data_IF_158148678798
#
_entry.id   IF_158148678798
#
_cell.length_a   1.000
_cell.length_b   1.000
_cell.length_c   1.000
_cell.angle_alpha   90.00
_cell.angle_beta   90.00
_cell.angle_gamma   90.00
#
_symmetry.space_group_name_H-M   'P 1'
#
loop_
_entity.id
_entity.type
_entity.pdbx_description
1 polymer ?
#
# COMPACT_ATOMS: atom_id res chain seq x y z
N UNK A 1 40.53 27.98 16.93
CA UNK A 1 39.42 28.61 16.16
C UNK A 1 38.89 26.72 15.82
N UNK A 2 37.99 26.46 16.48
CA UNK A 2 37.51 24.95 15.88
C UNK A 2 36.79 25.09 14.76
N UNK A 3 37.14 24.72 13.71
CA UNK A 3 35.85 24.67 12.62
C UNK A 3 35.28 23.04 13.24
N UNK A 4 34.21 23.51 13.50
CA UNK A 4 32.97 22.53 13.59
C UNK A 4 32.61 21.91 11.95
N UNK A 5 33.03 20.89 11.84
CA UNK A 5 32.92 20.13 10.64
C UNK A 5 32.05 19.66 10.37
N UNK A 6 30.46 20.01 10.96
CA UNK A 6 29.52 19.41 11.24
C UNK A 6 29.04 18.72 10.15
N UNK A 7 28.56 17.51 10.05
CA UNK A 7 27.74 17.29 8.82
C UNK A 7 26.71 17.83 8.80
N UNK A 8 26.20 19.19 7.48
CA UNK A 8 24.94 19.43 7.54
C UNK A 8 24.16 18.20 6.91
N UNK A 9 23.69 17.55 7.66
CA UNK A 9 22.06 17.03 6.73
C UNK A 9 21.43 17.64 6.08
N UNK A 10 21.21 17.55 4.95
CA UNK A 10 20.25 18.57 4.02
C UNK A 10 19.15 18.54 4.78
N UNK A 11 18.31 19.65 4.53
CA UNK A 11 17.26 20.05 5.03
C UNK A 11 16.00 19.23 4.63
N UNK A 12 15.64 17.75 5.02
CA UNK A 12 15.09 16.99 4.18
C UNK A 12 13.56 17.39 4.27
N UNK A 13 12.96 18.23 3.34
CA UNK A 13 11.36 18.86 3.51
C UNK A 13 10.70 17.40 3.29
N UNK A 14 10.06 17.13 3.91
CA UNK A 14 8.84 15.49 4.17
C UNK A 14 7.74 16.56 3.65
N UNK A 15 6.90 15.58 3.00
CA UNK A 15 5.53 15.28 2.62
C UNK A 15 5.15 14.79 2.78
N UNK A 16 3.62 15.15 3.23
CA UNK A 16 2.49 13.87 2.62
C UNK A 16 1.50 14.59 1.51
N UNK A 17 0.97 13.25 0.84
CA UNK A 17 0.56 13.64 -0.52
C UNK A 17 -0.20 12.31 -0.63
N UNK A 18 -0.98 12.32 -2.13
CA UNK A 18 -2.08 11.70 -2.53
C UNK A 18 -1.69 11.03 -3.76
N UNK A 19 -1.52 9.81 -3.77
CA UNK A 19 -0.91 9.19 -5.23
C UNK A 19 -2.41 9.70 -6.58
N UNK A 20 -1.97 9.70 -7.37
CA UNK A 20 -2.59 10.13 -8.42
C UNK A 20 -2.63 9.14 -10.00
N UNK A 21 -1.35 8.69 -10.00
CA UNK A 21 -1.11 7.97 -11.26
C UNK A 21 0.32 7.16 -10.67
N UNK A 22 -0.15 5.58 -11.02
CA UNK A 22 0.81 4.83 -11.14
C UNK A 22 1.25 3.75 -12.19
N UNK A 23 0.57 4.62 -13.67
CA UNK A 23 1.18 4.18 -15.13
C UNK A 23 2.24 4.56 -15.16
N UNK A 24 3.28 4.49 -14.56
CA UNK A 24 4.73 4.84 -15.02
C UNK A 24 5.03 4.54 -16.75
N UNK A 25 5.44 5.09 -17.66
CA UNK A 25 5.98 4.64 -18.55
C UNK A 25 6.93 3.94 -18.86
N UNK A 26 7.96 4.42 -17.67
CA UNK A 26 9.21 4.06 -18.10
C UNK A 26 9.59 2.17 -17.20
N UNK A 27 7.95 1.71 -17.03
CA UNK A 27 7.80 1.01 -15.91
C UNK A 27 8.88 0.59 -14.80
N UNK A 28 9.54 2.15 -14.20
CA UNK A 28 10.77 2.03 -13.03
C UNK A 28 10.26 2.11 -11.48
N UNK A 29 8.73 1.64 -11.69
CA UNK A 29 7.95 1.88 -10.19
C UNK A 29 7.53 2.97 -9.64
N UNK A 30 7.92 4.39 -10.78
CA UNK A 30 7.26 5.53 -9.94
C UNK A 30 5.83 6.01 -9.98
N UNK A 31 5.65 7.09 -9.09
CA UNK A 31 3.94 7.50 -9.37
C UNK A 31 4.28 8.73 -9.43
N UNK A 32 2.99 9.28 -9.57
CA UNK A 32 2.80 10.62 -9.36
C UNK A 32 2.24 10.93 -8.15
N UNK A 33 2.17 12.04 -7.21
CA UNK A 33 2.19 12.34 -5.99
C UNK A 33 1.34 13.95 -5.91
N UNK A 34 0.46 13.95 -5.56
CA UNK A 34 -0.11 15.59 -5.40
C UNK A 34 -0.19 15.41 -3.59
N UNK A 35 1.13 16.64 -3.70
CA UNK A 35 1.85 16.77 -2.47
C UNK A 35 1.06 18.12 -1.72
N UNK A 36 0.31 17.45 -0.40
CA UNK A 36 -0.55 18.32 0.12
C UNK A 36 0.42 19.76 0.95
N UNK A 37 -0.80 21.17 0.57
CA UNK A 37 -0.11 22.39 0.90
C UNK A 37 1.47 22.39 -0.38
N UNK A 38 1.65 21.47 -0.84
CA UNK A 38 2.78 22.18 -2.19
C UNK A 38 2.03 22.64 -3.77
N UNK A 39 1.70 21.48 -3.93
CA UNK A 39 0.79 21.44 -5.44
C UNK A 39 -0.60 21.80 -4.75
N UNK A 40 -1.23 22.68 -6.38
CA UNK A 40 -2.25 23.08 -6.19
C UNK A 40 -3.49 21.83 -6.87
N UNK A 41 -4.42 22.36 -6.99
CA UNK A 41 -5.52 21.26 -6.99
C UNK A 41 -5.56 20.96 -8.36
N UNK A 42 -6.28 19.97 -8.69
CA UNK A 42 -5.93 19.35 -10.32
C UNK A 42 -6.43 20.39 -10.83
N UNK A 43 -7.67 21.21 -10.89
CA UNK A 43 -7.86 22.35 -11.86
C UNK A 43 -6.77 23.08 -12.10
N UNK A 44 -5.92 23.31 -11.50
CA UNK A 44 -4.51 24.57 -11.56
C UNK A 44 -3.35 23.78 -12.07
N UNK A 45 -3.10 22.68 -11.67
CA UNK A 45 -2.22 21.44 -11.56
C UNK A 45 -2.46 20.62 -12.11
N UNK A 46 -2.58 19.97 -13.16
CA UNK A 46 -3.31 18.53 -13.77
C UNK A 46 -2.24 17.29 -13.33
N UNK A 47 -2.35 16.07 -13.19
CA UNK A 47 -2.23 15.01 -13.34
C UNK A 47 -0.77 15.25 -13.84
N UNK A 48 -0.68 15.32 -15.04
CA UNK A 48 0.81 15.10 -16.45
C UNK A 48 1.44 16.22 -16.05
N UNK A 49 0.81 17.15 -15.54
CA UNK A 49 1.95 18.39 -15.12
C UNK A 49 3.17 17.91 -13.64
N UNK A 50 2.48 16.92 -12.85
CA UNK A 50 2.91 16.16 -11.60
C UNK A 50 4.37 15.38 -11.92
N UNK A 51 5.27 15.65 -11.38
CA UNK A 51 6.63 14.98 -11.45
C UNK A 51 6.48 13.55 -10.84
N UNK A 52 7.31 12.40 -11.84
CA UNK A 52 7.03 11.33 -10.88
C UNK A 52 8.09 11.02 -10.11
N UNK A 53 7.78 10.75 -9.08
CA UNK A 53 8.15 10.51 -7.41
C UNK A 53 8.89 8.92 -7.47
N UNK A 54 10.14 9.16 -7.36
CA UNK A 54 10.79 7.80 -6.79
C UNK A 54 10.31 6.60 -5.79
N UNK A 55 9.69 5.41 -5.33
CA UNK A 55 9.51 4.91 -4.27
C UNK A 55 10.63 3.71 -3.91
N UNK A 56 10.46 4.35 -2.57
CA UNK A 56 11.73 3.65 -1.75
C UNK A 56 11.30 2.20 -1.27
N UNK A 57 11.73 0.85 -1.51
CA UNK A 57 11.68 -0.48 -1.37
C UNK A 57 12.51 -0.57 -0.26
N UNK A 58 11.52 -1.89 0.48
CA UNK A 58 12.39 -2.55 1.81
C UNK A 58 13.64 -3.13 1.44
N UNK A 59 14.67 -2.99 2.46
CA UNK A 59 16.11 -3.79 1.89
C UNK A 59 16.01 -5.54 2.01
N UNK A 60 14.93 -5.67 2.11
CA UNK A 60 14.67 -6.98 2.07
C UNK A 60 14.43 -7.87 1.04
N UNK A 61 14.25 -6.68 -0.35
CA UNK A 61 13.82 -6.92 -1.74
C UNK A 61 15.77 -6.20 -2.16
N UNK A 62 15.77 -7.15 -3.65
CA UNK A 62 16.68 -6.48 -4.14
C UNK A 62 16.31 -5.07 -4.80
N UNK A 63 15.42 -4.55 -5.38
CA UNK A 63 15.11 -3.29 -5.95
C UNK A 63 15.69 -3.41 -7.48
N UNK A 64 16.29 -4.53 -7.54
CA UNK A 64 17.44 -4.14 -8.76
C UNK A 64 16.73 -5.29 -10.13
N UNK A 65 16.49 -4.72 -11.38
CA UNK A 65 15.94 -5.29 -12.66
C UNK A 65 14.92 -6.40 -12.83
N UNK A 66 14.12 -5.90 -11.42
CA UNK A 66 12.32 -6.52 -11.46
C UNK A 66 13.61 -8.24 -10.32
N UNK A 67 13.98 -7.88 -9.68
CA UNK A 67 14.27 -9.24 -8.52
C UNK A 67 13.91 -8.51 -7.15
N UNK A 68 13.18 -8.97 -6.74
CA UNK A 68 12.56 -8.48 -4.97
C UNK A 68 11.27 -8.48 -5.47
N UNK A 69 10.88 -7.77 -4.40
CA UNK A 69 9.24 -7.47 -4.47
C UNK A 69 8.97 -6.33 -5.23
N UNK A 70 8.87 -6.29 -6.06
CA UNK A 70 8.64 -5.22 -7.27
C UNK A 70 7.03 -5.30 -8.95
N UNK A 71 6.42 -4.86 -8.68
CA UNK A 71 6.56 -3.10 -8.46
C UNK A 71 5.43 -2.80 -6.95
N UNK A 72 5.84 -1.78 -6.56
CA UNK A 72 4.83 -1.52 -5.37
C UNK A 72 3.48 -1.95 -5.12
N UNK A 73 3.26 -1.94 -4.75
CA UNK A 73 1.73 -2.41 -4.09
C UNK A 73 0.96 -0.96 -4.13
N UNK A 74 1.41 0.55 -4.82
CA UNK A 74 0.73 1.70 -4.25
C UNK A 74 -0.56 1.70 -5.06
N UNK A 75 -1.73 2.22 -4.96
CA UNK A 75 -3.16 2.53 -6.14
C UNK A 75 -3.29 3.61 -5.85
N UNK A 76 -3.61 4.50 -7.37
CA UNK A 76 -4.24 5.97 -7.81
C UNK A 76 -5.49 5.91 -6.48
N UNK A 77 -5.27 6.77 -5.20
CA UNK A 77 -5.97 7.05 -4.33
C UNK A 77 -4.76 6.58 -3.06
N UNK A 78 -3.98 6.41 -3.16
CA UNK A 78 -3.10 5.78 -1.86
C UNK A 78 -2.51 7.03 -1.19
N UNK A 79 -2.73 7.10 0.10
CA UNK A 79 -1.74 8.28 0.94
C UNK A 79 -0.22 7.50 1.05
N UNK A 80 0.65 8.97 1.00
CA UNK A 80 1.97 8.33 0.94
C UNK A 80 2.35 9.71 2.23
N UNK A 81 3.83 9.38 2.74
CA UNK A 81 4.89 10.23 2.96
C UNK A 81 5.79 9.77 2.31
N UNK A 82 6.61 11.27 2.31
CA UNK A 82 7.91 11.36 1.67
C UNK A 82 8.89 11.98 1.72
N UNK A 83 9.55 12.45 0.97
CA UNK A 83 10.82 13.58 1.05
C UNK A 83 11.40 13.97 -0.47
N UNK A 84 11.96 15.19 -0.30
CA UNK A 84 12.46 15.63 -1.78
C UNK A 84 13.79 15.05 -1.57
N UNK A 85 14.11 14.50 -2.75
CA UNK A 85 16.11 14.13 -2.58
C UNK A 85 16.72 15.55 -2.94
N UNK A 86 16.40 16.08 -3.35
CA UNK A 86 16.92 17.65 -4.30
C UNK A 86 16.90 18.78 -3.03
N UNK A 87 16.51 18.41 -1.66
CA UNK A 87 16.26 19.52 -0.84
C UNK A 87 14.49 19.96 -1.13
N UNK A 88 15.07 21.93 -0.70
CA UNK A 88 14.81 22.98 -1.25
C UNK A 88 14.30 23.06 -3.17
N UNK A 89 15.05 22.28 -3.89
CA UNK A 89 14.79 22.37 -5.21
C UNK A 89 13.17 22.07 -5.10
N UNK A 90 12.67 20.80 -4.61
CA UNK A 90 11.64 20.21 -4.43
C UNK A 90 11.11 19.26 -5.99
N UNK A 91 12.14 19.30 -6.45
CA UNK A 91 12.06 18.47 -7.78
C UNK A 91 12.06 16.82 -8.13
N UNK A 92 12.73 16.22 -7.01
CA UNK A 92 13.00 14.79 -7.15
C UNK A 92 11.95 14.56 -5.77
N UNK A 93 10.65 14.03 -5.64
CA UNK A 93 10.15 13.46 -4.90
C UNK A 93 10.28 12.12 -4.59
N UNK A 94 10.63 11.87 -3.58
CA UNK A 94 10.58 10.28 -3.28
C UNK A 94 9.65 9.67 -1.89
N UNK A 95 8.77 8.66 -1.96
CA UNK A 95 7.34 7.94 -1.53
C UNK A 95 8.53 6.72 -0.39
N UNK A 96 8.24 7.46 0.52
CA UNK A 96 9.47 6.33 1.70
C UNK A 96 7.93 5.19 2.63
N UNK A 97 7.10 5.50 2.55
CA UNK A 97 5.91 4.25 3.27
C UNK A 97 4.56 4.82 2.47
N UNK A 98 3.64 3.97 2.85
CA UNK A 98 2.28 4.38 2.57
C UNK A 98 1.38 4.37 4.05
N UNK A 99 0.53 5.36 4.22
CA UNK A 99 -0.61 5.73 5.25
C UNK A 99 -1.57 4.99 5.08
N UNK A 100 -2.40 4.05 6.01
CA UNK A 100 -3.44 3.70 6.11
C UNK A 100 -4.12 4.99 6.09
N UNK A 101 -4.93 5.23 4.87
CA UNK A 101 -6.10 6.61 5.16
C UNK A 101 -7.36 6.16 6.04
N UNK A 102 -7.82 7.88 6.24
CA UNK A 102 -9.24 7.55 6.89
C UNK A 102 -9.95 7.56 5.70
N UNK A 103 -10.60 6.41 5.86
CA UNK A 103 -12.06 5.93 4.91
C UNK A 103 -13.00 7.70 5.32
N UNK A 104 -13.28 7.88 4.01
CA UNK A 104 -14.10 9.34 3.51
C UNK A 104 -15.24 9.12 3.72
N UNK A 105 -15.59 7.73 4.14
CA UNK A 105 -16.87 7.16 5.12
C UNK A 105 -16.96 7.44 6.07
N UNK A 106 -17.30 7.73 6.97
CA UNK A 106 -17.54 8.56 8.67
C UNK A 106 -17.43 7.23 9.60
N UNK A 107 -17.62 5.98 8.84
CA UNK A 107 -17.27 4.58 9.60
C UNK A 107 -16.51 3.96 9.11
N UNK A 108 -15.22 3.96 9.72
CA UNK A 108 -14.07 3.26 9.49
C UNK A 108 -14.51 2.18 10.14
N UNK A 109 -14.63 0.97 9.30
CA UNK A 109 -14.92 -0.04 9.49
C UNK A 109 -13.59 -0.74 9.68
N UNK A 110 -13.03 -0.78 11.01
CA UNK A 110 -11.62 -1.06 11.03
C UNK A 110 -11.61 -2.55 10.50
N UNK A 111 -12.84 -3.37 10.68
CA UNK A 111 -12.95 -4.38 10.33
C UNK A 111 -12.79 -5.10 8.99
N UNK A 112 -12.85 -4.13 7.96
CA UNK A 112 -12.49 -4.21 6.44
C UNK A 112 -10.65 -4.22 6.59
N UNK A 113 -10.31 -3.58 7.34
CA UNK A 113 -9.00 -3.59 7.17
C UNK A 113 -8.06 -4.48 7.54
N UNK A 114 -8.62 -4.97 8.42
CA UNK A 114 -7.70 -6.47 9.28
C UNK A 114 -8.45 -8.32 8.81
N UNK A 115 -9.66 -7.80 7.92
CA UNK A 115 -10.44 -9.28 7.59
C UNK A 115 -10.58 -9.26 6.36
N UNK A 116 -9.90 -8.45 5.70
CA UNK A 116 -10.58 -8.66 4.16
C UNK A 116 -11.71 -8.39 3.79
N UNK A 117 -12.39 -8.85 2.18
CA UNK A 117 -13.71 -8.59 1.77
C UNK A 117 -14.54 -9.46 2.52
N UNK A 118 -14.84 -10.30 4.01
CA UNK A 118 -15.67 -10.90 4.37
C UNK A 118 -16.53 -11.11 3.61
N UNK A 119 -17.29 -10.49 2.87
CA UNK A 119 -18.82 -10.22 2.30
C UNK A 119 -18.36 -11.03 0.88
N UNK A 120 -17.27 -10.53 0.46
CA UNK A 120 -16.90 -11.25 -1.11
C UNK A 120 -16.67 -12.59 -0.91
N UNK A 121 -15.80 -13.04 0.16
CA UNK A 121 -15.50 -14.13 0.80
C UNK A 121 -16.59 -15.26 1.13
N UNK A 122 -17.32 -14.47 1.68
CA UNK A 122 -19.26 -15.07 1.83
C UNK A 122 -19.60 -15.29 0.70
N UNK A 123 -19.54 -15.25 -0.02
CA UNK A 123 -20.61 -15.00 -1.48
C UNK A 123 -20.01 -15.94 -1.97
N UNK A 124 -18.62 -15.98 -2.14
CA UNK A 124 -17.69 -17.13 -3.33
C UNK A 124 -18.18 -18.50 -3.11
N UNK A 125 -17.73 -18.43 -1.20
CA UNK A 125 -17.99 -19.61 -0.41
C UNK A 125 -19.49 -20.33 -0.81
N UNK A 126 -20.68 -19.06 -0.86
CA UNK A 126 -22.02 -19.60 -1.28
C UNK A 126 -22.03 -20.49 -2.20
N UNK A 127 -21.67 -19.53 -3.71
CA UNK A 127 -21.76 -20.08 -4.71
C UNK A 127 -20.57 -21.23 -5.21
N UNK A 128 -19.81 -21.99 -4.53
CA UNK A 128 -19.30 -22.85 -4.90
C UNK A 128 -19.82 -24.17 -4.80
N UNK A 129 -20.95 -24.55 -5.87
CA UNK A 129 -21.72 -25.93 -5.68
C UNK A 129 -20.76 -26.67 -6.09
N UNK A 130 -20.67 -27.64 -4.81
CA UNK A 130 -20.17 -29.00 -5.04
C UNK A 130 -19.12 -29.87 -3.76
N UNK A 131 -18.42 -28.72 -2.82
CA UNK A 131 -17.06 -29.37 -1.88
C UNK A 131 -17.83 -29.00 -0.78
N UNK A 132 -17.82 -30.27 0.13
CA UNK A 132 -18.17 -29.82 1.17
C UNK A 132 -16.68 -29.66 2.30
N UNK A 133 -16.71 -28.29 2.32
CA UNK A 133 -15.50 -27.64 2.70
C UNK A 133 -15.98 -28.37 4.80
N UNK A 134 -14.07 -28.35 5.22
CA UNK A 134 -14.34 -28.49 6.63
C UNK A 134 -15.14 -27.20 7.33
N UNK A 135 -15.22 -27.30 8.21
CA UNK A 135 -15.55 -25.81 8.81
C UNK A 135 -14.69 -25.20 9.04
N UNK A 136 -14.07 -24.10 8.90
CA UNK A 136 -13.14 -23.32 8.40
C UNK A 136 -13.04 -22.94 10.19
N UNK A 137 -11.81 -22.65 10.94
CA UNK A 137 -11.61 -21.73 12.23
C UNK A 137 -11.75 -20.35 11.91
N UNK A 138 -12.21 -20.09 10.52
CA UNK A 138 -12.39 -18.20 10.71
C UNK A 138 -13.34 -17.34 11.40
N UNK A 139 -12.78 -17.32 12.17
CA UNK A 139 -13.45 -15.63 13.65
C UNK A 139 -12.18 -14.74 13.69
N UNK A 140 -11.36 -14.07 12.52
CA UNK A 140 -10.57 -13.06 12.63
C UNK A 140 -11.02 -12.17 13.73
N UNK A 141 -9.97 -12.00 14.88
CA UNK A 141 -9.54 -10.65 15.86
C UNK A 141 -8.79 -9.64 15.90
N UNK A 142 -9.17 -8.56 15.12
CA UNK A 142 -7.94 -7.30 15.48
C UNK A 142 -7.55 -7.58 16.89
N UNK A 143 -6.01 -6.82 16.65
CA UNK A 143 -5.21 -7.11 15.32
C UNK A 143 -4.54 -8.26 14.84
N UNK A 144 -4.43 -9.35 15.08
CA UNK A 144 -3.87 -10.93 15.76
C UNK A 144 -4.47 -11.28 13.60
N UNK A 145 -5.29 -10.83 12.70
CA UNK A 145 -5.15 -10.91 12.12
C UNK A 145 -4.53 -10.18 10.47
N UNK A 146 -3.55 -10.88 10.30
CA UNK A 146 -2.76 -9.83 8.94
C UNK A 146 -2.80 -10.41 7.55
N UNK A 147 -3.60 -9.73 6.78
CA UNK A 147 -3.94 -9.96 5.36
C UNK A 147 -3.27 -9.79 4.47
N UNK A 148 -2.88 -9.63 3.20
CA UNK A 148 -2.50 -9.18 2.42
C UNK A 148 -3.48 -9.48 0.81
N UNK A 149 -3.89 -8.39 0.62
CA UNK A 149 -5.02 -8.45 -0.30
C UNK A 149 -4.70 -7.69 -1.50
N UNK A 150 -4.94 -8.03 -2.91
CA UNK A 150 -4.99 -7.61 -4.43
C UNK A 150 -5.57 -7.06 -4.69
N UNK A 151 -6.23 -5.48 -5.20
CA UNK A 151 -7.56 -5.19 -6.44
C UNK A 151 -8.21 -6.48 -6.95
N UNK A 152 -7.12 -7.26 -7.17
CA UNK A 152 -8.29 -8.03 -8.12
C UNK A 152 -8.93 -9.90 -6.96
N UNK A 153 -8.71 -9.17 -5.97
CA UNK A 153 -9.11 -10.43 -4.80
C UNK A 153 -8.37 -11.50 -4.26
N UNK A 154 -7.35 -11.51 -4.85
CA UNK A 154 -6.33 -12.94 -4.46
C UNK A 154 -5.89 -12.09 -2.98
N UNK A 155 -5.81 -13.41 -2.27
CA UNK A 155 -5.67 -13.01 -0.43
C UNK A 155 -4.82 -13.68 -0.13
N UNK A 156 -3.42 -13.28 1.06
CA UNK A 156 -3.13 -14.38 1.57
C UNK A 156 -3.38 -13.45 3.22
N UNK A 157 -3.50 -14.66 3.78
CA UNK A 157 -3.95 -14.40 5.86
C UNK A 157 -3.36 -15.20 6.91
N UNK A 158 -2.38 -14.85 7.16
CA UNK A 158 -2.11 -14.87 8.42
C UNK A 158 -2.95 -14.48 10.19
N UNK A 159 -3.58 -15.36 10.43
CA UNK A 159 -4.53 -15.55 11.39
C UNK A 159 -3.99 -15.77 12.88
N UNK A 160 -3.38 -15.13 13.81
CA UNK A 160 -3.04 -15.69 15.07
C UNK A 160 -4.01 -15.32 16.04
N UNK A 161 -5.31 -15.42 15.59
CA UNK A 161 -6.21 -15.33 16.94
C UNK A 161 -6.11 -16.72 17.28
N UNK A 162 -5.94 -16.00 18.99
CA UNK A 162 -6.54 -17.30 19.58
C UNK A 162 -7.56 -18.53 20.12
N UNK A 163 -7.34 -19.87 19.54
CA UNK A 163 -7.81 -20.84 19.47
C UNK A 163 -8.62 -20.59 18.33
N UNK A 164 -8.47 -19.91 17.08
CA UNK A 164 -8.78 -19.77 15.51
C UNK A 164 -7.78 -19.48 14.75
N UNK A 165 -6.54 -20.20 14.94
CA UNK A 165 -5.56 -19.49 14.12
C UNK A 165 -5.20 -19.85 12.66
N UNK A 166 -4.74 -19.51 12.18
CA UNK A 166 -4.93 -20.36 10.42
C UNK A 166 -4.49 -19.23 9.35
N UNK A 167 -3.78 -20.80 8.20
CA UNK A 167 -3.22 -19.75 7.41
C UNK A 167 -4.16 -20.24 6.11
N UNK A 168 -4.41 -19.07 5.05
CA UNK A 168 -4.97 -19.29 4.12
C UNK A 168 -4.67 -18.28 2.80
N UNK A 169 -4.21 -19.24 1.79
CA UNK A 169 -4.00 -18.57 0.28
C UNK A 169 -5.39 -18.90 -0.66
N UNK A 170 -5.97 -17.54 -1.05
CA UNK A 170 -6.61 -17.82 -1.97
C UNK A 170 -6.72 -17.00 -3.47
N UNK A 171 -6.94 -17.82 -4.11
CA UNK A 171 -6.80 -17.44 -5.81
C UNK A 171 -8.78 -16.50 -5.74
N UNK A 172 -8.60 -15.41 -6.91
CA UNK A 172 -9.57 -14.78 -7.15
C UNK A 172 -10.78 -15.38 -7.53
N UNK A 173 -11.07 -17.22 -7.89
CA UNK A 173 -12.09 -17.33 -8.91
C UNK A 173 -12.24 -18.29 -7.26
N UNK A 174 -11.99 -18.20 -6.34
CA UNK A 174 -12.58 -19.38 -5.06
C UNK A 174 -11.86 -20.11 -4.82
N UNK A 175 -10.78 -20.87 -5.58
CA UNK A 175 -9.53 -21.75 -5.31
C UNK A 175 -8.64 -21.52 -4.09
N UNK A 176 -8.86 -22.27 -3.17
CA UNK A 176 -7.79 -21.74 -1.93
C UNK A 176 -7.11 -23.36 -1.24
N UNK A 177 -6.49 -23.03 0.03
CA UNK A 177 -5.68 -24.18 0.64
C UNK A 177 -5.72 -22.98 1.95
N UNK A 178 -5.98 -24.36 2.79
CA UNK A 178 -6.21 -23.10 4.23
C UNK A 178 -5.25 -24.63 4.86
#
# INVERSE_FOLDING_TARGET
MSGSTGFKMPDWNWFVGKVEDVNDPKQAGRVKVRINGFHADEAKLPIDSLPWAMVAMPTTGASLDGVGNTPHALLKGSTVIGFFLDGQSAQQPCVWASMLGESQSNEVDVSKIARGNKDKIKNDLKQSKGFAEPNSPYKPVYPHNKVIETPSGHTIEIDDTQGAERLHVRHKSGSFTE
#
